data_IF_305780227079
#
_entry.id   IF_305780227079
#
_cell.length_a   1.000
_cell.length_b   1.000
_cell.length_c   1.000
_cell.angle_alpha   90.00
_cell.angle_beta   90.00
_cell.angle_gamma   90.00
#
_symmetry.space_group_name_H-M   'P 1'
#
loop_
_entity.id
_entity.type
_entity.pdbx_description
1 polymer ?
#
# COMPACT_ATOMS: atom_id res chain seq x y z
N UNK A 1 -13.04 31.17 19.34
CA UNK A 1 -13.52 29.29 20.27
C UNK A 1 -13.89 30.25 21.58
N UNK A 2 -15.18 30.50 21.91
CA UNK A 2 -16.02 30.90 23.49
C UNK A 2 -15.89 29.53 24.02
N UNK A 3 -15.42 29.15 25.02
CA UNK A 3 -16.34 27.60 25.86
C UNK A 3 -16.99 27.79 26.63
N UNK A 4 -18.35 27.60 26.16
CA UNK A 4 -19.75 28.05 27.10
C UNK A 4 -19.80 27.19 28.45
N UNK A 5 -19.80 27.44 29.51
CA UNK A 5 -19.88 26.90 30.88
C UNK A 5 -20.59 26.22 30.35
N UNK A 6 -22.16 25.71 29.98
CA UNK A 6 -22.89 24.48 29.59
C UNK A 6 -22.28 23.41 28.95
N UNK A 7 -21.11 23.32 28.52
CA UNK A 7 -20.31 22.27 27.60
C UNK A 7 -19.44 21.30 28.58
N UNK A 8 -19.04 22.23 29.70
CA UNK A 8 -17.69 21.02 31.16
C UNK A 8 -18.94 20.49 31.88
N UNK A 9 -20.73 20.80 31.80
CA UNK A 9 -21.15 19.64 32.06
C UNK A 9 -21.48 18.83 31.75
N UNK A 10 -21.55 19.18 29.96
CA UNK A 10 -22.43 18.16 29.03
C UNK A 10 -21.04 16.80 29.09
N UNK A 11 -19.61 16.97 29.38
CA UNK A 11 -18.33 16.70 29.29
C UNK A 11 -18.43 15.61 30.89
N UNK A 12 -18.90 16.33 32.25
CA UNK A 12 -18.97 15.65 33.14
C UNK A 12 -20.32 14.44 33.19
N UNK A 13 -21.48 14.61 32.17
CA UNK A 13 -22.55 13.81 32.16
C UNK A 13 -21.79 12.43 31.19
N UNK A 14 -20.97 13.09 30.36
CA UNK A 14 -20.16 11.91 29.19
C UNK A 14 -19.26 11.44 29.91
N UNK A 15 -18.33 11.44 31.32
CA UNK A 15 -17.56 11.13 31.75
C UNK A 15 -17.73 10.15 33.14
N UNK A 16 -19.07 10.29 33.53
CA UNK A 16 -19.68 9.61 34.86
C UNK A 16 -19.72 8.24 33.98
N UNK A 17 -18.85 7.43 34.25
CA UNK A 17 -18.63 5.65 34.20
C UNK A 17 -19.95 5.49 35.04
N UNK A 18 -21.12 4.74 34.81
CA UNK A 18 -22.45 4.02 35.70
C UNK A 18 -21.37 3.06 36.69
N UNK A 19 -21.15 3.48 38.15
CA UNK A 19 -20.21 2.51 38.88
C UNK A 19 -21.43 1.90 39.83
N UNK A 20 -22.12 1.12 39.75
CA UNK A 20 -22.72 -0.10 40.88
C UNK A 20 -23.72 -0.10 40.75
N UNK A 21 -24.85 -0.45 40.69
CA UNK A 21 -26.17 -1.05 41.48
C UNK A 21 -26.61 -1.82 40.77
N UNK A 22 -26.47 -3.44 40.26
CA UNK A 22 -27.17 -4.02 39.87
C UNK A 22 -27.14 -5.45 40.14
N UNK A 23 -26.95 -5.86 41.57
CA UNK A 23 -27.49 -7.14 41.61
C UNK A 23 -28.90 -7.54 40.83
N UNK A 24 -28.75 -8.48 40.14
CA UNK A 24 -30.11 -9.55 39.59
C UNK A 24 -28.96 -10.51 38.84
N UNK A 25 -29.09 -11.67 39.55
CA UNK A 25 -29.26 -12.80 39.21
C UNK A 25 -30.12 -13.27 38.17
N UNK A 26 -30.07 -14.51 37.35
CA UNK A 26 -30.77 -14.93 36.09
C UNK A 26 -31.45 -14.20 35.30
N UNK A 27 -30.46 -14.08 33.83
CA UNK A 27 -30.95 -14.35 32.92
C UNK A 27 -29.61 -14.79 31.61
N UNK A 28 -29.43 -16.15 32.57
CA UNK A 28 -28.50 -16.52 30.79
C UNK A 28 -30.21 -17.44 29.72
N UNK A 29 -29.66 -17.10 28.56
CA UNK A 29 -30.84 -17.68 27.96
C UNK A 29 -30.15 -19.06 28.27
N UNK A 30 -31.55 -19.84 28.02
CA UNK A 30 -31.58 -21.13 28.18
C UNK A 30 -31.25 -21.80 26.57
N UNK A 31 -29.78 -22.95 26.75
CA UNK A 31 -29.62 -23.45 25.77
C UNK A 31 -30.56 -23.90 24.73
N UNK A 32 -30.55 -24.26 23.62
CA UNK A 32 -31.40 -24.54 22.91
C UNK A 32 -31.31 -26.19 22.65
N UNK A 33 -32.33 -27.25 22.62
CA UNK A 33 -32.08 -28.49 22.71
C UNK A 33 -31.86 -29.16 21.54
N UNK A 34 -30.70 -28.30 20.54
CA UNK A 34 -30.20 -28.74 19.51
C UNK A 34 -29.03 -30.15 19.87
N UNK A 35 -29.14 -31.05 19.70
CA UNK A 35 -27.87 -32.39 19.35
C UNK A 35 -27.42 -32.61 18.17
N UNK A 36 -26.12 -33.05 17.89
CA UNK A 36 -25.80 -33.27 16.85
C UNK A 36 -26.46 -34.06 15.22
N UNK A 37 -27.18 -34.54 16.11
CA UNK A 37 -28.20 -35.46 14.55
C UNK A 37 -29.53 -34.71 14.77
N UNK A 38 -29.64 -33.65 14.83
CA UNK A 38 -30.77 -32.55 14.20
C UNK A 38 -30.39 -32.15 12.84
N UNK A 39 -29.26 -32.22 12.50
CA UNK A 39 -29.04 -31.44 11.13
C UNK A 39 -29.47 -32.80 10.34
N UNK A 40 -31.40 -32.32 10.12
CA UNK A 40 -31.48 -32.93 8.45
C UNK A 40 -31.90 -32.40 7.91
N UNK A 41 -31.95 -31.99 6.49
CA UNK A 41 -31.99 -30.50 5.19
C UNK A 41 -33.73 -31.11 4.99
N UNK A 42 -34.41 -30.02 5.59
CA UNK A 42 -35.83 -29.51 4.99
C UNK A 42 -35.60 -28.41 4.22
N UNK A 43 -35.74 -28.27 3.29
CA UNK A 43 -36.38 -27.77 1.62
C UNK A 43 -36.40 -25.77 2.20
N UNK A 44 -35.70 -25.02 1.81
CA UNK A 44 -35.51 -23.65 1.00
C UNK A 44 -36.46 -22.64 1.87
N UNK A 45 -35.76 -21.95 2.56
CA UNK A 45 -36.54 -20.86 2.83
C UNK A 45 -36.43 -19.75 1.73
N UNK A 46 -37.63 -19.41 0.85
CA UNK A 46 -37.18 -18.19 -0.34
C UNK A 46 -37.04 -16.98 0.71
N UNK A 47 -35.78 -16.29 0.84
CA UNK A 47 -35.98 -15.30 1.57
C UNK A 47 -35.58 -13.89 0.61
N UNK A 48 -36.70 -12.98 0.43
CA UNK A 48 -37.43 -12.02 -0.25
C UNK A 48 -36.27 -11.69 0.58
N UNK A 49 -35.12 -10.87 0.05
CA UNK A 49 -34.43 -9.70 0.52
C UNK A 49 -34.91 -7.94 -0.58
N UNK A 50 -35.41 -6.93 -0.18
CA UNK A 50 -35.37 -5.91 -0.58
C UNK A 50 -33.82 -5.21 -1.08
N UNK A 51 -33.77 -4.71 -2.42
CA UNK A 51 -32.91 -4.47 -3.26
C UNK A 51 -32.14 -2.94 -2.61
N UNK A 52 -30.70 -2.97 -1.98
CA UNK A 52 -29.83 -1.61 -1.99
C UNK A 52 -28.53 -2.26 -2.77
N UNK A 53 -28.28 -1.37 -3.87
CA UNK A 53 -27.16 -1.77 -4.70
C UNK A 53 -26.02 -2.03 -4.56
N UNK A 54 -25.43 -3.56 -4.12
CA UNK A 54 -24.18 -4.04 -4.56
C UNK A 54 -24.08 -4.70 -5.96
N UNK A 55 -23.65 -3.91 -6.97
CA UNK A 55 -23.18 -4.24 -7.99
C UNK A 55 -21.95 -5.27 -7.98
N UNK A 56 -22.42 -6.99 -7.62
CA UNK A 56 -21.15 -8.06 -7.90
C UNK A 56 -21.84 -8.34 -9.04
N UNK A 57 -21.09 -7.81 -10.17
CA UNK A 57 -21.22 -8.64 -11.71
C UNK A 57 -20.44 -9.51 -11.12
N UNK A 58 -21.11 -10.56 -10.99
CA UNK A 58 -20.80 -12.39 -11.65
C UNK A 58 -20.32 -12.31 -12.82
N UNK A 59 -18.90 -11.94 -13.38
CA UNK A 59 -18.84 -12.19 -14.53
C UNK A 59 -18.58 -13.99 -14.53
N UNK A 60 -19.41 -14.27 -15.82
CA UNK A 60 -18.67 -15.76 -16.39
C UNK A 60 -17.32 -16.28 -16.70
N UNK A 61 -16.73 -16.49 -16.02
CA UNK A 61 -15.57 -17.00 -15.81
C UNK A 61 -15.52 -18.30 -16.99
N UNK A 62 -14.79 -17.64 -18.05
CA UNK A 62 -13.96 -19.07 -18.72
C UNK A 62 -12.47 -19.54 -17.57
N UNK A 63 -13.29 -21.07 -17.70
CA UNK A 63 -11.88 -21.36 -17.38
C UNK A 63 -10.76 -21.34 -18.00
N UNK A 64 -9.46 -20.92 -17.51
CA UNK A 64 -8.18 -21.35 -17.67
C UNK A 64 -7.83 -22.70 -17.26
N UNK A 65 -6.81 -23.49 -17.48
CA UNK A 65 -6.32 -24.83 -16.95
C UNK A 65 -7.50 -24.76 -15.91
N UNK A 66 -7.57 -26.67 -15.97
CA UNK A 66 -8.44 -27.62 -15.27
C UNK A 66 -7.65 -27.83 -14.15
N UNK A 67 -6.42 -27.68 -13.67
CA UNK A 67 -5.28 -28.28 -13.37
C UNK A 67 -4.68 -26.46 -11.92
N UNK A 68 -5.25 -25.40 -12.62
CA UNK A 68 -4.73 -23.77 -12.03
C UNK A 68 -5.72 -24.16 -11.09
N UNK A 69 -4.94 -23.74 -9.42
CA UNK A 69 -5.92 -23.78 -8.03
C UNK A 69 -6.28 -21.75 -8.17
N UNK A 70 -5.61 -20.87 -8.94
CA UNK A 70 -6.24 -19.72 -8.79
C UNK A 70 -5.75 -19.30 -10.44
N UNK A 71 -6.96 -18.55 -10.63
CA UNK A 71 -6.92 -17.36 -11.51
C UNK A 71 -6.20 -16.15 -11.35
N UNK A 72 -5.44 -15.60 -12.53
CA UNK A 72 -4.56 -14.37 -11.96
C UNK A 72 -5.09 -13.22 -11.68
N UNK A 73 -6.69 -13.20 -12.41
CA UNK A 73 -7.70 -12.12 -11.52
C UNK A 73 -8.14 -12.45 -10.26
N UNK A 74 -8.35 -13.95 -9.57
CA UNK A 74 -8.41 -14.38 -8.12
C UNK A 74 -7.58 -13.49 -7.27
N UNK A 75 -6.25 -13.29 -7.41
CA UNK A 75 -5.39 -13.13 -6.46
C UNK A 75 -5.31 -11.17 -6.49
N UNK A 76 -6.01 -10.90 -5.53
CA UNK A 76 -5.98 -9.57 -5.33
C UNK A 76 -4.64 -8.91 -5.28
N UNK A 77 -4.41 -7.78 -5.83
CA UNK A 77 -2.69 -6.98 -6.16
C UNK A 77 -3.20 -6.05 -5.02
N UNK A 78 -2.20 -6.42 -4.08
CA UNK A 78 -2.19 -5.98 -2.54
C UNK A 78 -1.13 -4.58 -2.67
N UNK A 79 -1.59 -3.26 -3.44
CA UNK A 79 -0.22 -1.93 -3.57
C UNK A 79 0.55 -1.47 -2.36
N UNK A 80 -0.11 -2.39 -1.24
CA UNK A 80 1.04 -2.27 -0.16
C UNK A 80 1.30 -3.85 0.52
N UNK A 81 2.75 -4.57 0.26
CA UNK A 81 2.77 -5.62 0.84
C UNK A 81 3.68 -4.80 2.49
N UNK A 82 2.97 -5.23 3.48
CA UNK A 82 3.18 -4.96 4.61
C UNK A 82 3.68 -5.72 5.10
N UNK A 83 4.34 -7.47 4.54
CA UNK A 83 5.11 -8.34 4.91
C UNK A 83 6.69 -7.91 4.91
N UNK A 84 6.80 -6.28 4.22
CA UNK A 84 8.15 -5.97 4.85
C UNK A 84 8.44 -5.35 6.53
N UNK A 85 7.33 -5.37 7.25
CA UNK A 85 7.28 -5.07 8.38
C UNK A 85 8.17 -6.17 9.31
N UNK A 86 7.81 -7.49 8.86
CA UNK A 86 7.44 -8.66 9.05
C UNK A 86 8.52 -9.31 8.92
N UNK A 87 9.53 -9.25 7.72
CA UNK A 87 10.63 -9.91 7.17
C UNK A 87 11.48 -9.77 8.11
N UNK A 88 11.76 -11.17 8.83
CA UNK A 88 13.36 -11.16 8.94
C UNK A 88 14.51 -10.80 8.42
N UNK A 89 14.33 -10.64 7.20
CA UNK A 89 15.70 -10.12 6.21
C UNK A 89 16.05 -8.27 6.75
N UNK A 90 17.07 -8.21 6.36
CA UNK A 90 17.47 -6.61 7.07
C UNK A 90 17.06 -5.61 5.77
N UNK A 91 17.07 -4.49 6.49
CA UNK A 91 16.90 -3.06 5.27
C UNK A 91 17.99 -2.64 4.76
N UNK A 92 18.34 -2.72 3.59
CA UNK A 92 19.69 -2.13 2.83
C UNK A 92 19.78 -0.92 3.93
N UNK A 93 21.20 -0.24 3.43
CA UNK A 93 21.32 0.98 3.53
C UNK A 93 20.99 1.44 1.95
N UNK A 94 20.43 2.68 2.27
CA UNK A 94 20.02 3.17 0.80
C UNK A 94 19.96 4.88 0.83
N UNK A 95 20.23 5.75 -0.12
CA UNK A 95 20.58 7.33 -0.72
C UNK A 95 19.46 7.73 -1.40
N UNK A 96 18.98 8.78 -1.25
CA UNK A 96 18.17 9.22 -2.33
C UNK A 96 18.60 10.50 -3.24
N UNK A 97 18.68 10.46 -4.13
CA UNK A 97 19.31 12.03 -4.80
C UNK A 97 17.98 12.32 -6.10
N UNK A 98 17.73 13.34 -6.30
CA UNK A 98 16.91 14.11 -7.39
C UNK A 98 17.89 14.66 -8.45
N UNK A 99 17.91 13.86 -9.83
CA UNK A 99 18.68 14.61 -10.66
C UNK A 99 17.61 15.45 -11.86
N UNK A 100 17.93 16.49 -12.20
CA UNK A 100 17.43 17.42 -12.62
C UNK A 100 18.12 17.84 -14.32
N UNK A 101 17.36 17.39 -15.45
CA UNK A 101 17.83 17.61 -17.12
C UNK A 101 17.70 19.03 -16.90
N UNK A 102 19.04 19.57 -17.27
CA UNK A 102 19.32 21.05 -17.77
C UNK A 102 20.11 21.33 -18.57
N UNK A 103 19.37 22.24 -19.76
CA UNK A 103 20.11 22.57 -21.00
C UNK A 103 20.88 23.42 -21.10
N UNK A 104 21.51 23.97 -22.09
CA UNK A 104 22.31 25.37 -22.35
C UNK A 104 21.67 26.33 -22.33
N UNK A 105 19.98 26.33 -22.67
CA UNK A 105 19.00 27.61 -22.50
C UNK A 105 19.04 27.72 -21.00
N UNK A 106 18.84 26.80 -19.87
CA UNK A 106 18.87 27.30 -18.70
C UNK A 106 19.72 27.66 -18.05
N UNK A 107 21.38 27.03 -18.44
CA UNK A 107 22.40 27.72 -17.91
C UNK A 107 22.96 28.93 -18.20
N UNK A 108 22.95 29.37 -19.65
CA UNK A 108 23.29 30.62 -20.12
C UNK A 108 22.24 31.63 -20.23
N UNK A 109 20.91 30.90 -20.59
CA UNK A 109 19.87 32.22 -20.65
C UNK A 109 19.06 32.65 -20.03
N UNK A 110 19.24 31.67 -18.66
CA UNK A 110 17.65 31.32 -17.79
C UNK A 110 16.61 31.21 -18.27
N UNK A 111 16.20 30.83 -19.20
CA UNK A 111 14.58 30.64 -19.93
C UNK A 111 13.65 29.79 -19.43
N UNK A 112 14.54 28.48 -19.16
CA UNK A 112 13.70 27.57 -18.81
C UNK A 112 13.17 27.47 -17.78
N UNK A 113 12.81 28.44 -16.62
CA UNK A 113 12.27 28.28 -15.70
C UNK A 113 12.20 27.31 -13.99
N UNK A 114 13.22 26.53 -14.79
CA UNK A 114 13.53 25.37 -13.83
C UNK A 114 14.17 26.46 -12.34
N UNK A 115 13.59 25.80 -11.27
CA UNK A 115 14.26 26.14 -10.17
C UNK A 115 15.47 24.59 -9.66
N UNK A 116 16.00 25.30 -8.98
CA UNK A 116 17.17 24.25 -7.59
C UNK A 116 16.28 23.11 -6.79
N UNK A 117 14.62 23.39 -6.89
CA UNK A 117 14.12 22.85 -5.89
C UNK A 117 13.99 21.44 -6.76
N UNK A 118 13.18 20.28 -6.03
CA UNK A 118 13.18 18.87 -6.33
C UNK A 118 11.82 19.16 -6.78
N UNK A 119 11.04 19.58 -7.16
CA UNK A 119 9.92 20.36 -7.70
C UNK A 119 10.32 20.44 -9.60
N UNK A 120 11.23 20.82 -9.57
CA UNK A 120 11.91 20.76 -11.15
C UNK A 120 12.74 19.77 -11.52
N UNK A 121 12.79 18.73 -10.49
CA UNK A 121 13.73 17.45 -11.19
C UNK A 121 12.93 16.24 -11.29
N UNK A 122 13.15 15.68 -12.59
CA UNK A 122 12.74 14.75 -13.66
C UNK A 122 12.67 13.85 -13.44
N UNK A 123 14.21 13.42 -12.41
CA UNK A 123 14.50 11.58 -11.85
C UNK A 123 15.16 11.37 -10.33
N UNK A 124 14.69 10.75 -9.78
CA UNK A 124 14.75 9.97 -8.68
C UNK A 124 15.64 8.81 -8.58
N UNK A 125 17.00 9.32 -8.11
CA UNK A 125 18.09 8.47 -8.54
C UNK A 125 18.33 7.44 -6.83
N UNK A 126 18.11 6.43 -6.87
CA UNK A 126 17.99 6.01 -5.57
C UNK A 126 19.12 4.76 -5.17
N UNK A 127 20.21 5.06 -4.45
CA UNK A 127 21.25 4.26 -4.01
C UNK A 127 21.00 3.10 -3.25
N UNK A 128 21.23 1.81 -3.30
CA UNK A 128 20.97 0.35 -2.48
C UNK A 128 22.19 0.12 -2.42
N UNK A 129 22.93 -0.13 -1.18
CA UNK A 129 24.19 -0.90 -0.78
C UNK A 129 23.64 -2.57 -0.44
N UNK A 130 24.13 -3.03 -1.33
CA UNK A 130 23.44 -4.78 -0.85
C UNK A 130 25.22 -5.39 -0.83
N UNK A 131 25.93 -5.57 0.09
CA UNK A 131 26.88 -6.13 0.52
C UNK A 131 26.85 -7.73 0.58
N UNK A 132 27.44 -8.62 -0.09
CA UNK A 132 27.37 -9.22 -0.48
C UNK A 132 26.19 -10.54 -0.82
N UNK A 133 25.67 -9.62 -2.14
CA UNK A 133 24.32 -10.03 -3.21
C UNK A 133 24.93 -10.13 -4.28
N UNK A 134 24.65 -10.53 -5.08
CA UNK A 134 24.67 -10.74 -6.55
C UNK A 134 23.51 -10.40 -7.69
N UNK A 135 24.16 -9.76 -8.42
CA UNK A 135 23.10 -9.44 -9.15
C UNK A 135 21.62 -10.44 -9.52
N UNK A 136 21.65 -12.07 -9.54
CA UNK A 136 20.93 -12.68 -10.18
C UNK A 136 19.98 -12.82 -9.03
N UNK A 137 20.35 -12.90 -7.56
CA UNK A 137 19.56 -12.95 -6.44
C UNK A 137 18.38 -11.84 -6.51
N UNK A 138 18.72 -10.54 -7.02
CA UNK A 138 18.20 -9.19 -6.62
C UNK A 138 16.70 -9.10 -7.55
N UNK A 139 15.36 -9.17 -7.06
CA UNK A 139 14.27 -9.08 -7.12
C UNK A 139 13.84 -7.35 -7.45
N UNK A 140 13.76 -6.81 -8.44
CA UNK A 140 13.45 -5.58 -8.25
C UNK A 140 11.62 -5.29 -8.86
N UNK A 141 10.80 -4.84 -8.15
CA UNK A 141 9.48 -4.66 -8.79
C UNK A 141 9.17 -2.95 -8.42
N UNK A 142 8.77 -1.96 -9.30
CA UNK A 142 8.28 -1.00 -9.49
C UNK A 142 6.87 -0.99 -9.55
N UNK A 143 6.28 -0.33 -9.12
CA UNK A 143 4.96 0.12 -9.58
C UNK A 143 5.01 1.50 -9.43
N UNK A 144 3.65 2.47 -9.72
CA UNK A 144 3.37 3.99 -10.25
C UNK A 144 3.83 4.78 -8.59
N UNK A 145 3.25 3.67 -7.37
CA UNK A 145 3.80 4.60 -6.10
C UNK A 145 4.41 4.07 -4.98
N UNK A 146 5.21 2.42 -5.84
CA UNK A 146 6.08 1.89 -4.66
C UNK A 146 6.99 0.77 -5.11
N UNK A 147 8.40 1.15 -4.74
CA UNK A 147 9.33 0.60 -5.14
C UNK A 147 9.58 -0.66 -4.39
N UNK A 148 9.45 -1.80 -4.74
CA UNK A 148 9.70 -2.97 -3.98
C UNK A 148 11.64 -3.83 -4.53
N UNK A 149 12.28 -3.86 -3.78
CA UNK A 149 13.39 -4.80 -3.43
C UNK A 149 13.40 -6.04 -3.00
N UNK A 150 13.49 -7.35 -3.16
CA UNK A 150 14.02 -8.85 -2.94
C UNK A 150 15.18 -9.18 -3.03
N UNK A 151 15.52 -9.07 -1.98
CA UNK A 151 16.65 -10.21 -2.09
C UNK A 151 17.05 -11.85 -0.74
N UNK A 152 17.98 -12.56 -1.27
CA UNK A 152 17.66 -13.87 -0.16
C UNK A 152 18.07 -12.83 1.23
N UNK A 153 19.20 -11.64 1.66
CA UNK A 153 19.62 -11.11 2.44
C UNK A 153 19.03 -9.92 3.14
N UNK A 154 18.16 -9.17 1.57
CA UNK A 154 17.70 -7.78 1.91
C UNK A 154 16.35 -7.56 1.54
N UNK A 155 15.31 -6.84 2.28
CA UNK A 155 14.37 -6.40 1.96
C UNK A 155 13.83 -5.09 1.96
N UNK A 156 13.28 -4.70 1.06
CA UNK A 156 13.16 -2.70 0.75
C UNK A 156 12.06 -2.90 0.45
N UNK A 157 10.80 -2.20 0.99
CA UNK A 157 9.05 -1.66 0.49
C UNK A 157 9.86 -0.28 0.96
N UNK A 158 9.85 0.87 -0.40
CA UNK A 158 9.75 2.09 -0.28
C UNK A 158 8.45 2.81 -1.54
N UNK A 159 7.75 3.64 -0.01
CA UNK A 159 6.36 4.08 -0.82
C UNK A 159 7.21 5.69 -1.58
N UNK A 160 6.84 5.87 -2.58
CA UNK A 160 7.06 6.78 -3.42
C UNK A 160 6.36 8.11 -2.96
N UNK A 161 6.92 9.26 -2.86
CA UNK A 161 6.22 10.79 -2.61
C UNK A 161 5.36 11.25 -4.05
N UNK A 162 6.16 10.39 -5.09
CA UNK A 162 5.22 10.90 -6.14
C UNK A 162 5.60 9.98 -7.32
N UNK A 163 4.57 9.38 -8.53
CA UNK A 163 4.25 8.53 -9.32
C UNK A 163 5.53 8.59 -10.01
N UNK A 164 6.10 7.25 -10.03
CA UNK A 164 7.24 7.10 -11.06
C UNK A 164 6.57 6.45 -12.37
N UNK A 165 7.01 6.04 -13.54
CA UNK A 165 6.75 5.38 -14.70
C UNK A 165 7.83 4.25 -15.03
N UNK A 166 7.76 3.53 -14.57
CA UNK A 166 8.21 2.35 -15.27
C UNK A 166 9.13 2.13 -16.39
N UNK A 167 7.77 2.23 -17.09
CA UNK A 167 9.21 2.43 -18.54
C UNK A 167 10.12 3.25 -18.62
N UNK A 168 10.07 4.59 -18.62
CA UNK A 168 11.20 5.30 -18.25
C UNK A 168 12.33 5.41 -17.11
N UNK A 169 12.05 4.04 -16.35
CA UNK A 169 12.85 4.05 -15.04
C UNK A 169 13.71 3.27 -15.69
N UNK A 170 15.10 3.40 -15.16
CA UNK A 170 16.36 1.90 -15.25
C UNK A 170 16.79 1.84 -14.36
N UNK A 171 17.56 0.68 -13.91
CA UNK A 171 18.31 0.18 -12.28
C UNK A 171 19.85 -0.27 -13.29
N UNK A 172 21.04 -0.07 -12.36
CA UNK A 172 22.14 -0.36 -12.69
C UNK A 172 22.68 -1.03 -11.99
N UNK A 173 23.70 -2.08 -11.54
CA UNK A 173 24.03 -2.87 -11.01
C UNK A 173 25.68 -2.97 -11.03
N UNK A 174 26.39 -2.02 -9.66
CA UNK A 174 27.90 -1.40 -9.79
C UNK A 174 28.60 -3.00 -9.12
N UNK A 175 29.13 -4.00 -9.54
CA UNK A 175 29.19 -5.29 -8.66
C UNK A 175 30.46 -4.79 -7.77
N UNK A 176 31.75 -4.16 -8.15
CA UNK A 176 32.83 -3.86 -7.38
C UNK A 176 32.19 -3.01 -6.17
N UNK A 177 31.27 -2.34 -6.09
CA UNK A 177 30.65 -1.81 -4.91
C UNK A 177 29.79 -2.12 -4.12
N UNK A 178 29.05 -3.36 -4.63
CA UNK A 178 27.50 -4.07 -4.90
C UNK A 178 26.69 -2.94 -4.18
N UNK A 179 26.75 -2.17 -5.31
CA UNK A 179 25.77 -1.21 -4.87
C UNK A 179 24.65 -1.06 -6.20
N UNK A 180 23.08 -1.40 -6.21
CA UNK A 180 22.27 -0.97 -6.68
C UNK A 180 21.64 0.66 -7.20
N UNK A 181 22.05 0.85 -8.52
CA UNK A 181 21.38 2.56 -8.83
C UNK A 181 20.61 2.41 -9.38
N UNK A 182 19.05 2.82 -9.02
CA UNK A 182 17.50 2.68 -9.59
C UNK A 182 17.38 4.01 -9.39
N UNK A 183 17.65 4.41 -11.42
CA UNK A 183 16.54 5.85 -11.72
C UNK A 183 15.44 5.92 -11.92
N UNK A 184 14.58 6.32 -11.48
CA UNK A 184 12.66 6.34 -11.07
C UNK A 184 12.74 7.93 -12.15
N UNK A 185 12.28 7.67 -13.06
CA UNK A 185 11.27 9.28 -13.89
C UNK A 185 9.83 8.86 -13.50
N UNK A 186 10.23 10.21 -12.89
CA UNK A 186 9.18 10.89 -12.15
C UNK A 186 8.21 11.37 -13.04
N UNK A 187 6.91 11.17 -12.84
CA UNK A 187 5.54 11.84 -13.69
C UNK A 187 4.87 12.58 -12.52
N UNK A 188 4.83 13.31 -12.85
CA UNK A 188 3.82 15.01 -11.82
C UNK A 188 2.91 15.39 -12.77
N UNK A 189 2.21 15.19 -11.79
CA UNK A 189 0.71 16.20 -12.63
C UNK A 189 1.28 17.56 -13.07
N UNK A 190 1.82 18.39 -12.28
CA UNK A 190 2.06 19.87 -12.71
C UNK A 190 3.39 19.72 -13.75
N UNK A 191 4.04 18.76 -13.91
CA UNK A 191 5.67 19.24 -14.72
C UNK A 191 5.41 19.38 -16.30
N UNK A 192 4.21 19.28 -16.69
CA UNK A 192 3.81 20.44 -18.20
C UNK A 192 3.98 21.99 -17.79
N UNK A 193 3.95 22.68 -16.76
CA UNK A 193 4.27 23.52 -15.55
C UNK A 193 5.64 24.25 -15.77
N UNK A 194 5.97 23.09 -15.12
CA UNK A 194 7.65 23.32 -14.73
C UNK A 194 8.54 23.65 -15.78
N UNK A 195 8.23 24.58 -16.91
CA UNK A 195 8.87 25.24 -18.27
C UNK A 195 9.49 26.51 -17.96
#
# INVERSE_FOLDING_TARGET
MEFNPSDIRKLAQLLKTEGEDSSSDDDVPKPSKLGPGDIKSKSQVKIRVPTEEYEHSYYTKKKTDPKAIWEVDEVPVVAFCDDASYDPRQRPEFDIKYRQAVTSEDLFLQLGRKTPSTASCEVMVISLCLKGERKEDIDLHLTQQHLDLRSPLYRLSLPLPHPADPESSSAEWEPSLSVLTVSLALRRELDFTNF
#
